data_IF_889468371259
#
_entry.id   IF_889468371259
#
_cell.length_a   1.000
_cell.length_b   1.000
_cell.length_c   1.000
_cell.angle_alpha   90.00
_cell.angle_beta   90.00
_cell.angle_gamma   90.00
#
_symmetry.space_group_name_H-M   'P 1'
#
loop_
_entity.id
_entity.type
_entity.pdbx_description
1 polymer ?
#
# COMPACT_ATOMS: atom_id res chain seq x y z
N UNK A 1 -56.17 -20.39 -1.66
CA UNK A 1 -55.21 -20.11 -2.66
C UNK A 1 -54.03 -19.69 -1.75
N UNK A 2 -53.58 -19.94 -1.04
CA UNK A 2 -52.25 -21.27 -1.75
C UNK A 2 -51.20 -20.95 -1.97
N UNK A 3 -49.97 -20.01 -1.31
CA UNK A 3 -48.60 -20.29 -1.34
C UNK A 3 -47.98 -19.97 -3.21
N UNK A 4 -47.66 -18.94 -3.08
CA UNK A 4 -46.54 -18.56 -4.02
C UNK A 4 -45.57 -17.54 -3.46
N UNK A 5 -45.34 -18.03 -2.26
CA UNK A 5 -43.12 -17.84 -1.62
C UNK A 5 -42.48 -18.72 -2.16
N UNK A 6 -42.02 -18.67 -2.90
CA UNK A 6 -40.51 -19.76 -3.16
C UNK A 6 -40.30 -19.56 -4.39
N UNK A 7 -38.47 -19.37 -4.31
CA UNK A 7 -37.31 -19.75 -5.39
C UNK A 7 -37.44 -18.15 -6.16
N UNK A 8 -37.06 -17.14 -5.70
CA UNK A 8 -36.38 -16.31 -6.07
C UNK A 8 -34.70 -15.81 -5.51
N UNK A 9 -34.72 -17.23 -3.92
CA UNK A 9 -33.81 -16.97 -3.32
C UNK A 9 -31.94 -17.70 -3.48
N UNK A 10 -31.91 -18.60 -4.33
CA UNK A 10 -30.70 -19.65 -4.03
C UNK A 10 -29.72 -19.70 -5.54
N UNK A 11 -30.03 -18.35 -6.15
CA UNK A 11 -29.41 -18.79 -7.38
C UNK A 11 -27.84 -17.53 -7.34
N UNK A 12 -28.03 -16.96 -6.69
CA UNK A 12 -26.96 -15.69 -6.10
C UNK A 12 -25.73 -16.49 -5.38
N UNK A 13 -25.82 -17.19 -4.20
CA UNK A 13 -25.05 -17.35 -3.29
C UNK A 13 -24.30 -18.23 -4.06
N UNK A 14 -24.37 -18.78 -5.43
CA UNK A 14 -23.00 -20.09 -5.90
C UNK A 14 -21.99 -19.51 -6.83
N UNK A 15 -22.34 -18.35 -6.96
CA UNK A 15 -21.51 -17.18 -7.84
C UNK A 15 -20.05 -16.80 -7.39
N UNK A 16 -19.99 -16.72 -6.22
CA UNK A 16 -19.06 -16.30 -5.26
C UNK A 16 -17.92 -17.56 -4.89
N UNK A 17 -17.69 -18.63 -5.31
CA UNK A 17 -17.23 -19.59 -4.54
C UNK A 17 -15.89 -20.23 -4.94
N UNK A 18 -15.63 -19.30 -6.60
CA UNK A 18 -14.37 -19.57 -7.11
C UNK A 18 -13.65 -17.98 -6.96
N UNK A 19 -13.00 -17.42 -6.21
CA UNK A 19 -11.84 -17.05 -5.69
C UNK A 19 -10.56 -17.33 -6.74
N UNK A 20 -10.24 -16.70 -7.71
CA UNK A 20 -8.72 -16.84 -8.03
C UNK A 20 -7.83 -16.59 -7.33
N UNK A 21 -6.75 -17.42 -6.53
CA UNK A 21 -6.23 -17.62 -6.00
C UNK A 21 -4.65 -16.49 -7.02
N UNK A 22 -4.65 -15.15 -6.43
CA UNK A 22 -3.54 -14.62 -7.24
C UNK A 22 -2.03 -15.12 -6.36
N UNK A 23 -1.82 -16.08 -7.43
CA UNK A 23 -0.34 -16.42 -6.75
C UNK A 23 0.45 -15.46 -7.29
N UNK A 24 1.40 -14.59 -6.39
CA UNK A 24 2.30 -14.10 -6.50
C UNK A 24 3.22 -14.89 -6.63
N UNK A 25 3.28 -14.89 -8.48
CA UNK A 25 4.40 -15.20 -9.23
C UNK A 25 6.15 -15.02 -8.32
N UNK A 26 6.74 -16.05 -7.16
CA UNK A 26 7.49 -15.95 -6.50
C UNK A 26 8.93 -14.96 -7.09
N UNK A 27 8.70 -14.62 -8.63
CA UNK A 27 9.95 -13.96 -8.89
C UNK A 27 10.11 -12.56 -8.54
N UNK A 28 10.67 -11.98 -7.59
CA UNK A 28 11.04 -10.55 -7.62
C UNK A 28 11.92 -10.12 -8.57
N UNK A 29 11.57 -8.93 -9.15
CA UNK A 29 12.24 -8.47 -10.43
C UNK A 29 13.18 -7.55 -9.48
N UNK A 30 14.49 -7.91 -10.69
CA UNK A 30 15.82 -7.11 -9.79
C UNK A 30 15.85 -5.63 -10.21
N UNK A 31 15.80 -4.81 -9.22
CA UNK A 31 15.85 -3.52 -9.21
C UNK A 31 17.33 -3.18 -9.33
N UNK A 32 17.88 -1.59 -9.76
CA UNK A 32 18.89 -1.11 -9.82
C UNK A 32 19.61 -0.69 -8.86
N UNK A 33 20.42 0.18 -8.60
CA UNK A 33 20.83 0.60 -7.87
C UNK A 33 20.23 2.11 -7.25
N UNK A 34 19.99 2.57 -8.00
CA UNK A 34 19.10 4.18 -8.48
C UNK A 34 18.02 3.62 -8.92
N UNK A 35 16.58 3.92 -8.01
CA UNK A 35 15.34 3.37 -8.64
C UNK A 35 14.61 5.09 -8.36
N UNK A 36 13.36 5.42 -8.91
CA UNK A 36 12.54 6.23 -8.79
C UNK A 36 11.98 5.27 -7.44
N UNK A 37 11.74 6.27 -6.21
CA UNK A 37 10.64 5.94 -5.31
C UNK A 37 9.53 7.02 -5.14
N UNK A 38 8.46 6.75 -4.86
CA UNK A 38 7.40 7.56 -4.85
C UNK A 38 6.59 7.53 -3.12
N UNK A 39 7.24 8.29 -2.65
CA UNK A 39 7.13 8.90 -0.85
C UNK A 39 5.06 9.08 -1.38
N UNK A 40 4.40 8.67 -0.65
CA UNK A 40 2.78 8.75 -0.46
C UNK A 40 2.65 9.02 1.33
N UNK A 41 1.14 9.59 0.99
CA UNK A 41 0.41 9.96 0.09
C UNK A 41 0.30 11.03 -1.08
N UNK A 42 1.37 11.99 -0.91
CA UNK A 42 1.55 13.13 -1.33
C UNK A 42 1.76 12.44 -2.83
N UNK A 43 2.32 11.44 -3.46
CA UNK A 43 2.59 11.41 -4.57
C UNK A 43 3.84 11.94 -5.12
N UNK A 44 5.11 12.07 -4.27
CA UNK A 44 6.48 12.36 -4.25
C UNK A 44 7.08 11.96 -4.94
N UNK A 45 7.92 12.12 -6.39
CA UNK A 45 8.90 11.19 -7.11
C UNK A 45 9.81 11.52 -6.52
N UNK A 46 11.10 10.58 -6.13
CA UNK A 46 12.60 11.44 -5.36
C UNK A 46 12.92 9.66 -6.45
N UNK A 47 14.68 10.04 -6.77
CA UNK A 47 15.69 9.17 -7.08
C UNK A 47 16.38 8.69 -5.38
N UNK A 48 16.14 7.29 -5.33
CA UNK A 48 16.85 6.63 -3.92
C UNK A 48 17.63 5.99 -4.55
N UNK A 49 18.38 5.60 -3.48
CA UNK A 49 19.54 3.86 -3.17
C UNK A 49 18.86 3.07 -3.11
N UNK A 50 18.78 2.45 -3.52
CA UNK A 50 18.39 0.39 -3.02
C UNK A 50 19.69 0.23 -2.27
N UNK A 51 19.62 0.25 -1.08
CA UNK A 51 21.07 -0.09 -0.07
C UNK A 51 20.90 -1.64 0.42
N UNK A 52 21.28 -2.48 0.12
CA UNK A 52 21.09 -3.62 0.93
C UNK A 52 22.35 -3.56 1.90
N UNK A 53 22.86 -2.73 2.04
CA UNK A 53 23.97 -3.12 3.58
C UNK A 53 23.22 -2.04 4.31
N UNK A 54 21.75 -1.12 4.38
CA UNK A 54 21.45 -1.06 5.14
C UNK A 54 20.14 -1.91 5.71
N UNK A 55 19.89 -1.56 7.44
CA UNK A 55 18.90 -2.23 7.55
C UNK A 55 17.81 -1.39 7.71
N UNK A 56 17.94 0.02 8.02
CA UNK A 56 17.11 0.92 7.75
C UNK A 56 16.49 2.15 6.46
N UNK A 57 16.12 2.28 6.08
CA UNK A 57 15.55 3.44 5.29
C UNK A 57 15.80 4.72 5.83
N UNK A 58 16.50 5.70 4.72
CA UNK A 58 16.59 6.95 5.59
C UNK A 58 16.69 7.97 4.05
N UNK A 59 16.14 9.56 4.73
CA UNK A 59 15.49 10.68 3.73
C UNK A 59 16.21 11.76 4.57
N UNK A 60 17.50 12.76 3.91
CA UNK A 60 17.32 14.16 4.22
C UNK A 60 16.52 14.95 4.57
N UNK A 61 16.00 15.47 5.68
CA UNK A 61 15.30 16.27 5.95
C UNK A 61 15.59 17.37 6.83
N UNK A 62 14.68 18.68 6.48
CA UNK A 62 14.88 19.92 6.98
C UNK A 62 13.84 20.58 7.93
N UNK A 63 13.85 21.38 8.72
CA UNK A 63 12.95 22.09 9.33
C UNK A 63 11.85 21.21 10.22
N UNK A 64 12.25 21.01 11.13
CA UNK A 64 11.55 19.23 11.62
C UNK A 64 11.08 20.17 12.52
N UNK A 65 9.40 19.41 13.28
CA UNK A 65 8.53 20.08 14.08
C UNK A 65 7.94 18.67 14.53
N UNK A 66 8.02 18.62 15.89
CA UNK A 66 6.92 17.44 16.58
C UNK A 66 5.33 18.14 16.81
N UNK A 67 4.18 17.39 16.28
CA UNK A 67 2.91 17.80 16.42
C UNK A 67 2.04 16.48 17.22
N UNK A 68 1.19 16.84 17.79
CA UNK A 68 -0.03 15.69 17.55
C UNK A 68 -0.76 15.57 17.22
N UNK A 69 -1.41 14.34 15.91
CA UNK A 69 -2.25 13.77 15.16
C UNK A 69 -2.80 12.90 15.58
N UNK A 70 -4.02 12.47 15.50
CA UNK A 70 -5.11 11.30 16.33
C UNK A 70 -4.71 10.99 17.36
N UNK A 71 -4.09 11.69 18.50
CA UNK A 71 -3.68 10.56 19.47
C UNK A 71 -2.29 10.15 19.68
N UNK A 72 -1.26 10.74 18.40
CA UNK A 72 0.53 10.15 18.47
C UNK A 72 0.79 11.15 18.16
N UNK A 73 1.93 10.96 18.33
CA UNK A 73 3.34 12.32 18.20
C UNK A 73 3.56 11.61 16.91
N UNK A 74 3.71 12.98 16.12
CA UNK A 74 4.44 13.07 14.91
C UNK A 74 5.40 14.13 14.56
N UNK A 75 6.44 13.79 13.10
CA UNK A 75 7.29 14.65 12.94
C UNK A 75 6.64 15.44 11.53
N UNK A 76 6.44 16.57 11.33
CA UNK A 76 6.58 16.97 10.48
C UNK A 76 7.78 17.75 9.80
N UNK A 77 7.98 17.71 7.98
CA UNK A 77 9.53 17.87 8.05
C UNK A 77 9.47 18.52 6.46
N UNK A 78 10.28 19.02 5.49
CA UNK A 78 10.61 19.20 4.73
C UNK A 78 11.92 18.46 3.25
N UNK A 79 11.22 18.02 2.72
CA UNK A 79 12.41 17.63 1.90
C UNK A 79 12.97 18.62 0.87
N UNK A 80 14.22 18.29 0.84
CA UNK A 80 14.71 18.89 -0.66
C UNK A 80 14.84 17.85 -1.40
N UNK A 81 14.56 18.01 -3.01
CA UNK A 81 14.22 17.31 -3.64
C UNK A 81 15.09 17.28 -5.29
#
# INVERSE_FOLDING_TARGET
MALRHLVIGTALAALTLVQPSARADGTRAPVGLIETVRIQPEAIDIRAKVDTGAENSSVDTRDWETFERDGASWIRFTLRL
#
